data_IF_653117447203
#
_entry.id   IF_653117447203
#
_cell.length_a   1.000
_cell.length_b   1.000
_cell.length_c   1.000
_cell.angle_alpha   90.00
_cell.angle_beta   90.00
_cell.angle_gamma   90.00
#
_symmetry.space_group_name_H-M   'P 1'
#
loop_
_entity.id
_entity.type
_entity.pdbx_description
1 polymer ?
#
# COMPACT_ATOMS: atom_id res chain seq x y z
N UNK A 1 -24.74 -6.96 -14.98
CA UNK A 1 -23.10 -7.53 -14.79
C UNK A 1 -23.16 -8.48 -15.87
N UNK A 2 -22.25 -8.05 -17.17
CA UNK A 2 -22.48 -9.07 -18.27
C UNK A 2 -21.60 -10.17 -17.56
N UNK A 3 -21.86 -11.14 -17.62
CA UNK A 3 -20.95 -12.58 -16.82
C UNK A 3 -19.93 -12.85 -18.67
N UNK A 4 -18.52 -12.29 -18.76
CA UNK A 4 -18.03 -12.35 -19.81
C UNK A 4 -17.74 -14.18 -20.09
N UNK A 5 -18.32 -14.94 -21.23
CA UNK A 5 -18.54 -15.47 -21.30
C UNK A 5 -16.82 -15.79 -22.11
N UNK A 6 -16.02 -17.05 -21.21
CA UNK A 6 -15.06 -17.43 -21.86
C UNK A 6 -15.40 -18.88 -22.99
N UNK A 7 -13.84 -18.51 -23.67
CA UNK A 7 -13.80 -19.88 -24.58
C UNK A 7 -13.08 -20.76 -24.18
N UNK A 8 -13.47 -21.34 -22.62
CA UNK A 8 -12.71 -22.09 -22.02
C UNK A 8 -13.46 -23.16 -20.97
N UNK A 9 -13.53 -24.37 -21.18
CA UNK A 9 -14.33 -25.27 -21.01
C UNK A 9 -14.38 -25.14 -19.59
N UNK A 10 -15.68 -25.47 -18.67
CA UNK A 10 -15.74 -24.99 -17.32
C UNK A 10 -15.06 -26.25 -16.72
N UNK A 11 -14.62 -27.46 -16.79
CA UNK A 11 -14.28 -28.32 -16.08
C UNK A 11 -12.71 -27.89 -16.42
N UNK A 12 -12.15 -27.23 -16.82
CA UNK A 12 -10.56 -26.29 -16.98
C UNK A 12 -11.04 -25.16 -16.04
N UNK A 13 -12.32 -24.18 -16.37
CA UNK A 13 -12.15 -23.08 -15.62
C UNK A 13 -11.97 -22.93 -13.87
N UNK A 14 -13.01 -23.82 -13.95
CA UNK A 14 -13.74 -24.12 -12.54
C UNK A 14 -11.82 -24.44 -10.81
N UNK A 15 -11.47 -25.24 -11.57
CA UNK A 15 -10.03 -25.59 -10.95
C UNK A 15 -9.19 -24.94 -10.93
N UNK A 16 -9.05 -24.54 -11.84
CA UNK A 16 -8.03 -23.02 -12.14
C UNK A 16 -8.26 -21.90 -11.60
N UNK A 17 -9.65 -20.98 -11.36
CA UNK A 17 -10.10 -20.07 -10.96
C UNK A 17 -10.32 -20.39 -9.08
N UNK A 18 -10.20 -21.19 -8.69
CA UNK A 18 -9.92 -22.07 -7.33
C UNK A 18 -8.84 -22.20 -7.21
N UNK A 19 -8.07 -22.48 -7.53
CA UNK A 19 -6.87 -22.46 -7.23
C UNK A 19 -5.81 -21.34 -6.93
N UNK A 20 -6.10 -20.67 -8.02
CA UNK A 20 -5.89 -19.18 -7.84
C UNK A 20 -6.45 -18.28 -7.00
N UNK A 21 -7.75 -18.31 -6.48
CA UNK A 21 -8.20 -18.00 -4.90
C UNK A 21 -8.17 -18.16 -3.91
N UNK A 22 -7.57 -19.93 -3.75
CA UNK A 22 -6.97 -20.20 -2.63
C UNK A 22 -6.04 -20.08 -2.40
N UNK A 23 -4.71 -19.22 -3.58
CA UNK A 23 -3.53 -18.31 -3.66
C UNK A 23 -3.92 -16.92 -3.85
N UNK A 24 -5.11 -16.62 -3.58
CA UNK A 24 -5.45 -15.44 -2.56
C UNK A 24 -5.53 -14.31 -3.49
N UNK A 25 -5.48 -14.87 -4.96
CA UNK A 25 -5.68 -13.83 -6.52
C UNK A 25 -6.92 -12.86 -6.43
N UNK A 26 -6.61 -11.22 -6.64
CA UNK A 26 -7.92 -11.12 -6.71
C UNK A 26 -8.93 -11.03 -8.01
N UNK A 27 -9.84 -11.24 -8.04
CA UNK A 27 -10.71 -10.79 -9.31
C UNK A 27 -10.23 -10.65 -10.38
N UNK A 28 -9.82 -9.58 -10.39
CA UNK A 28 -9.01 -8.79 -11.66
C UNK A 28 -7.88 -9.48 -11.73
N UNK A 29 -6.92 -10.39 -11.12
CA UNK A 29 -5.93 -10.98 -11.37
C UNK A 29 -6.41 -12.34 -12.17
N UNK A 30 -7.26 -12.60 -11.72
CA UNK A 30 -8.29 -14.23 -12.29
C UNK A 30 -8.58 -13.90 -13.58
N UNK A 31 -9.83 -12.90 -13.65
CA UNK A 31 -9.98 -12.46 -14.92
C UNK A 31 -8.94 -12.17 -15.73
N UNK A 32 -7.95 -11.19 -15.78
CA UNK A 32 -6.78 -11.18 -16.31
C UNK A 32 -5.75 -12.42 -16.84
N UNK A 33 -5.70 -13.56 -16.18
CA UNK A 33 -5.36 -14.81 -16.37
C UNK A 33 -6.22 -15.31 -17.20
N UNK A 34 -7.24 -15.55 -17.24
CA UNK A 34 -8.27 -16.24 -18.18
C UNK A 34 -8.43 -15.32 -19.29
N UNK A 35 -8.37 -14.17 -19.36
CA UNK A 35 -8.45 -13.46 -20.77
C UNK A 35 -6.86 -13.97 -21.63
N UNK A 36 -5.77 -13.97 -20.94
CA UNK A 36 -4.49 -14.33 -21.25
C UNK A 36 -4.89 -15.64 -21.83
N UNK A 37 -5.61 -16.51 -21.62
CA UNK A 37 -5.47 -18.28 -21.86
C UNK A 37 -6.49 -17.60 -22.97
N UNK A 38 -7.63 -17.70 -22.53
CA UNK A 38 -8.57 -17.23 -23.94
C UNK A 38 -8.22 -16.51 -24.91
N UNK A 39 -7.26 -15.97 -24.90
CA UNK A 39 -6.89 -15.36 -26.49
C UNK A 39 -5.61 -15.89 -27.11
N UNK A 40 -5.19 -16.23 -26.07
CA UNK A 40 -3.97 -17.72 -26.68
C UNK A 40 -4.58 -19.12 -27.04
N UNK A 41 -5.84 -19.34 -26.75
CA UNK A 41 -6.81 -20.89 -27.02
C UNK A 41 -7.18 -20.23 -28.34
N UNK A 42 -7.67 -18.82 -28.51
CA UNK A 42 -8.23 -18.19 -30.01
C UNK A 42 -6.72 -18.46 -30.93
N UNK A 43 -5.74 -17.99 -30.38
CA UNK A 43 -4.87 -17.57 -31.26
C UNK A 43 -4.40 -18.86 -32.03
N UNK A 44 -4.71 -20.06 -31.41
CA UNK A 44 -3.91 -20.95 -31.80
C UNK A 44 -4.90 -22.40 -32.04
N UNK A 45 -6.11 -22.15 -31.82
CA UNK A 45 -7.76 -23.02 -31.59
C UNK A 45 -7.36 -24.48 -31.10
N UNK A 46 -6.29 -24.64 -30.34
CA UNK A 46 -5.86 -25.21 -29.53
C UNK A 46 -6.74 -25.27 -28.14
N UNK A 47 -7.25 -26.56 -27.27
CA UNK A 47 -7.89 -26.61 -26.05
C UNK A 47 -6.94 -26.52 -24.67
N UNK A 48 -7.25 -25.75 -23.70
CA UNK A 48 -6.41 -25.34 -23.05
C UNK A 48 -5.62 -26.09 -22.05
N UNK A 49 -6.55 -27.38 -22.37
CA UNK A 49 -5.83 -28.70 -20.99
C UNK A 49 -4.33 -29.08 -22.22
N UNK A 50 -4.74 -28.52 -23.51
CA UNK A 50 -3.03 -28.80 -24.64
C UNK A 50 -2.03 -28.14 -24.46
N UNK A 51 -2.50 -26.83 -24.36
CA UNK A 51 -1.57 -25.30 -24.19
C UNK A 51 -1.31 -25.31 -22.48
N UNK A 52 -1.58 -25.50 -21.88
CA UNK A 52 -1.32 -25.43 -20.25
C UNK A 52 -1.31 -26.19 -19.27
N UNK A 53 -1.97 -27.90 -20.05
CA UNK A 53 -1.74 -28.96 -19.23
C UNK A 53 -2.83 -28.74 -18.14
N UNK A 54 -2.42 -29.28 -17.10
CA UNK A 54 -3.62 -29.71 -15.60
C UNK A 54 -3.81 -28.71 -15.17
N UNK A 55 -5.33 -27.59 -14.92
CA UNK A 55 -5.64 -26.72 -14.26
C UNK A 55 -4.95 -26.33 -13.20
N UNK A 56 -4.79 -26.93 -12.24
CA UNK A 56 -4.20 -26.90 -10.93
C UNK A 56 -2.72 -26.77 -10.95
N UNK A 57 -2.43 -27.44 -11.94
CA UNK A 57 -0.70 -27.36 -12.08
C UNK A 57 -0.19 -25.72 -13.04
N UNK A 58 -1.20 -25.76 -13.51
CA UNK A 58 -1.12 -24.20 -14.54
C UNK A 58 -1.36 -23.43 -13.27
N UNK A 59 -1.78 -23.36 -12.61
CA UNK A 59 -2.20 -22.55 -11.88
C UNK A 59 -1.58 -21.89 -10.21
N UNK A 60 -0.53 -23.03 -10.10
CA UNK A 60 0.73 -23.16 -9.31
C UNK A 60 2.05 -22.38 -9.89
N UNK A 61 1.90 -22.14 -11.44
CA UNK A 61 2.82 -21.26 -11.75
C UNK A 61 2.72 -20.30 -12.15
N UNK A 62 1.65 -19.65 -11.99
CA UNK A 62 1.19 -18.53 -12.51
C UNK A 62 1.68 -17.78 -11.34
N UNK A 63 2.82 -17.12 -11.46
CA UNK A 63 2.82 -15.34 -10.77
C UNK A 63 1.83 -14.72 -10.67
N UNK A 64 1.63 -14.33 -9.19
CA UNK A 64 0.56 -13.49 -9.22
C UNK A 64 0.83 -11.88 -8.39
N UNK A 65 0.45 -10.84 -9.24
CA UNK A 65 1.28 -9.86 -8.82
C UNK A 65 -0.29 -9.79 -7.91
N UNK A 66 0.27 -9.38 -7.05
CA UNK A 66 -0.74 -8.41 -5.73
C UNK A 66 -1.55 -9.46 -5.36
N UNK A 67 -1.25 -10.21 -4.05
CA UNK A 67 -2.20 -10.93 -3.62
C UNK A 67 -3.24 -9.96 -2.65
N UNK A 68 -3.96 -10.58 -2.26
CA UNK A 68 -4.86 -9.89 -1.45
C UNK A 68 -4.18 -8.96 -0.35
N UNK A 69 -3.25 -9.81 0.14
CA UNK A 69 -2.26 -9.32 1.59
C UNK A 69 -1.61 -8.43 0.81
N UNK A 70 -1.02 -8.09 -0.07
CA UNK A 70 0.15 -7.06 -1.26
C UNK A 70 -1.08 -5.89 -1.07
N UNK A 71 -2.07 -5.89 -1.69
CA UNK A 71 -3.81 -5.13 -1.91
C UNK A 71 -3.76 -4.11 -0.42
N UNK A 72 -3.65 -5.22 0.48
CA UNK A 72 -4.57 -4.67 1.79
C UNK A 72 -3.18 -3.46 2.61
N UNK A 73 -1.72 -4.44 1.99
CA UNK A 73 -0.94 -3.87 2.86
C UNK A 73 -0.39 -2.44 2.38
N UNK A 74 -0.69 -2.82 0.64
CA UNK A 74 -0.73 -1.26 -0.06
C UNK A 74 -1.84 0.11 0.69
N UNK A 75 -3.05 -0.05 0.91
CA UNK A 75 -3.93 0.70 1.40
C UNK A 75 -3.49 1.27 2.92
N UNK A 76 -2.90 0.39 3.82
CA UNK A 76 -2.74 0.70 5.21
C UNK A 76 -1.52 1.54 4.81
N UNK A 77 -0.39 1.55 3.83
CA UNK A 77 0.78 2.89 3.72
C UNK A 77 0.28 3.55 3.04
N UNK A 78 -0.64 3.65 2.24
CA UNK A 78 -1.29 4.93 1.88
C UNK A 78 -2.09 5.89 2.91
N UNK A 79 -2.91 5.23 3.96
CA UNK A 79 -3.77 5.95 4.95
C UNK A 79 -2.61 6.41 5.91
N UNK A 80 -1.63 5.77 6.39
CA UNK A 80 -0.56 5.54 7.37
C UNK A 80 -0.24 7.25 7.08
N UNK A 81 0.65 7.51 5.29
CA UNK A 81 1.30 8.33 4.85
C UNK A 81 0.04 9.27 4.98
N UNK A 82 -1.15 9.21 4.75
CA UNK A 82 -2.32 10.47 4.63
C UNK A 82 -2.44 11.47 5.97
N UNK A 83 -1.87 10.39 7.42
CA UNK A 83 -2.21 10.84 8.34
C UNK A 83 -0.88 11.41 9.50
N UNK A 84 0.02 10.84 8.66
CA UNK A 84 1.42 11.63 9.11
C UNK A 84 1.29 13.01 8.35
N UNK A 85 0.91 13.01 7.23
CA UNK A 85 0.64 14.90 6.33
C UNK A 85 -0.62 15.28 7.38
N UNK A 86 -1.25 14.86 7.53
CA UNK A 86 -2.68 15.68 8.30
C UNK A 86 -1.67 16.23 9.82
N UNK A 87 -1.33 15.00 10.40
CA UNK A 87 -0.60 14.92 11.79
C UNK A 87 0.81 16.61 11.83
N UNK A 88 1.64 16.37 10.19
CA UNK A 88 2.19 17.01 10.25
C UNK A 88 2.15 18.65 9.83
N UNK A 89 0.81 18.90 9.00
CA UNK A 89 -0.20 19.94 9.09
C UNK A 89 -0.56 20.85 10.42
N UNK A 90 -1.46 19.93 11.19
CA UNK A 90 -1.79 20.21 12.80
C UNK A 90 -0.61 20.56 13.52
N UNK A 91 0.38 20.10 13.62
CA UNK A 91 1.79 20.58 14.20
C UNK A 91 2.38 21.85 13.77
N UNK A 92 2.31 22.18 12.68
CA UNK A 92 2.39 23.26 11.77
C UNK A 92 2.10 24.47 12.47
N UNK A 93 0.78 23.91 12.12
CA UNK A 93 -0.61 25.42 12.49
C UNK A 93 -0.48 25.38 13.60
N UNK A 94 -0.41 24.11 14.92
CA UNK A 94 -0.81 25.00 16.54
C UNK A 94 0.68 25.72 16.44
N UNK A 95 2.10 25.26 16.04
CA UNK A 95 3.29 25.78 16.36
C UNK A 95 3.42 27.05 16.04
N UNK A 96 3.05 27.43 14.62
CA UNK A 96 3.04 28.91 13.80
C UNK A 96 1.79 29.57 14.89
N UNK A 97 0.83 29.11 15.72
CA UNK A 97 -0.29 29.89 16.69
C UNK A 97 0.51 30.24 18.02
N UNK A 98 1.59 29.24 18.67
CA UNK A 98 2.02 29.29 19.71
C UNK A 98 2.88 30.54 19.68
N UNK A 99 3.41 30.73 18.66
CA UNK A 99 4.63 31.94 18.15
C UNK A 99 3.89 33.17 17.65
N UNK A 100 2.67 32.87 17.63
CA UNK A 100 1.64 33.88 17.51
C UNK A 100 1.42 34.77 18.25
N UNK A 101 1.44 34.07 19.86
CA UNK A 101 0.47 34.35 21.22
C UNK A 101 -1.08 34.61 20.71
N UNK A 102 -1.27 33.38 20.26
CA UNK A 102 -2.67 33.57 19.69
C UNK A 102 -3.71 32.68 20.73
N UNK A 103 -4.66 33.32 21.67
CA UNK A 103 -5.15 32.37 22.73
C UNK A 103 -5.51 31.53 22.44
N UNK A 104 -6.40 31.08 21.09
CA UNK A 104 -7.38 30.43 21.11
C UNK A 104 -7.43 29.90 19.55
N UNK A 105 -7.46 28.32 18.88
CA UNK A 105 -7.13 28.01 17.19
C UNK A 105 -8.75 27.32 17.38
N UNK A 106 -9.41 27.91 16.23
CA UNK A 106 -10.56 26.82 16.20
C UNK A 106 -11.68 26.78 17.96
N UNK A 107 -11.56 27.69 18.67
CA UNK A 107 -12.06 27.56 20.03
C UNK A 107 -10.98 26.72 21.20
N UNK A 108 -10.08 26.20 20.50
CA UNK A 108 -9.34 24.97 21.73
C UNK A 108 -7.91 25.82 21.81
N UNK A 109 -6.68 25.58 22.55
CA UNK A 109 -5.81 25.60 22.69
C UNK A 109 -4.82 25.47 21.88
N UNK A 110 -4.21 26.65 21.22
CA UNK A 110 -2.97 25.59 20.23
C UNK A 110 -1.70 25.20 20.46
N UNK A 111 -1.34 24.66 21.67
CA UNK A 111 -1.06 23.63 22.37
C UNK A 111 -1.37 22.63 22.04
N UNK A 112 -2.91 21.79 22.24
CA UNK A 112 -3.93 20.68 22.20
C UNK A 112 -3.33 20.47 20.52
N UNK A 113 -4.08 21.12 20.01
CA UNK A 113 -3.38 21.06 18.29
C UNK A 113 -2.53 20.71 18.16
N UNK A 114 -1.08 21.62 18.66
CA UNK A 114 0.35 21.16 18.29
C UNK A 114 0.31 19.99 18.81
N UNK A 115 0.19 19.13 20.20
CA UNK A 115 0.53 17.72 20.29
C UNK A 115 -0.30 16.61 19.64
N UNK A 116 -1.71 17.05 19.28
CA UNK A 116 -2.12 15.79 18.48
C UNK A 116 -1.52 15.72 17.26
N UNK A 117 -1.21 16.77 16.02
CA UNK A 117 -0.79 16.31 15.32
C UNK A 117 0.75 16.09 15.66
N UNK A 118 1.77 16.23 16.38
CA UNK A 118 2.93 15.44 16.61
C UNK A 118 3.07 13.97 17.12
N UNK A 119 1.49 13.86 17.68
CA UNK A 119 1.47 12.24 18.64
C UNK A 119 1.15 11.95 16.89
N UNK A 120 -0.18 12.26 15.78
CA UNK A 120 -0.22 11.73 14.91
C UNK A 120 0.81 11.81 13.44
N UNK A 121 1.90 12.65 13.59
CA UNK A 121 2.76 12.44 12.90
C UNK A 121 4.02 11.52 13.42
N UNK A 122 4.06 11.51 14.34
CA UNK A 122 5.14 10.55 15.17
C UNK A 122 4.60 8.91 15.17
N UNK A 123 3.32 8.85 15.56
CA UNK A 123 2.46 7.61 15.44
C UNK A 123 2.15 7.01 13.97
N UNK A 124 1.91 7.48 13.28
CA UNK A 124 2.16 7.07 11.79
C UNK A 124 3.59 6.94 11.50
N UNK A 125 4.59 8.09 11.67
CA UNK A 125 5.95 7.16 11.66
C UNK A 125 6.63 5.66 11.47
N UNK A 126 5.90 6.07 13.28
CA UNK A 126 6.34 4.94 13.68
C UNK A 126 5.81 3.09 13.34
N UNK A 127 4.44 4.04 13.65
CA UNK A 127 3.52 2.27 12.77
C UNK A 127 4.51 2.16 11.11
N UNK A 128 4.57 2.88 10.42
CA UNK A 128 4.86 2.60 9.14
C UNK A 128 6.15 1.63 9.32
N UNK A 129 7.08 2.46 9.96
CA UNK A 129 8.19 1.74 10.63
C UNK A 129 8.64 0.13 10.75
N UNK A 130 7.74 -0.11 12.00
CA UNK A 130 7.20 -1.58 12.48
C UNK A 130 6.30 -2.53 11.23
N UNK A 131 5.93 -1.69 10.47
CA UNK A 131 4.89 -2.45 9.54
C UNK A 131 5.95 -2.43 8.54
N UNK A 132 7.16 -1.88 8.27
CA UNK A 132 7.84 -1.95 7.12
C UNK A 132 9.03 -3.15 7.65
N UNK A 133 9.38 -2.93 8.94
CA UNK A 133 9.88 -4.35 9.55
C UNK A 133 9.36 -5.64 9.24
N UNK A 134 7.90 -5.83 9.33
CA UNK A 134 7.34 -6.92 9.78
C UNK A 134 7.09 -7.14 8.04
N UNK A 135 6.87 -7.30 7.08
CA UNK A 135 7.11 -6.82 5.73
C UNK A 135 8.44 -7.92 5.29
N UNK A 136 9.65 -6.87 5.67
CA UNK A 136 10.82 -7.68 4.72
C UNK A 136 11.24 -9.19 5.81
N UNK A 137 10.33 -9.42 6.98
CA UNK A 137 10.84 -10.39 7.70
C UNK A 137 9.51 -11.65 6.70
N UNK A 138 8.57 -10.77 6.51
CA UNK A 138 7.57 -12.17 5.82
C UNK A 138 7.91 -12.54 3.94
N UNK A 139 8.62 -11.58 3.45
CA UNK A 139 9.18 -11.74 2.35
C UNK A 139 10.66 -12.48 2.24
N UNK A 140 11.75 -12.55 2.36
CA UNK A 140 12.73 -13.51 3.12
C UNK A 140 13.83 -12.61 1.82
N UNK A 141 13.93 -12.05 1.38
CA UNK A 141 14.25 -11.19 0.01
C UNK A 141 15.32 -10.18 1.00
N UNK A 142 16.66 -10.54 0.95
CA UNK A 142 17.76 -9.35 1.55
C UNK A 142 17.33 -7.73 0.79
N UNK A 143 16.77 -7.26 0.92
CA UNK A 143 16.81 -5.75 0.45
C UNK A 143 18.39 -5.24 0.54
N UNK A 144 19.03 -4.85 -0.64
CA UNK A 144 20.40 -4.67 -0.54
C UNK A 144 20.38 -2.95 -0.63
N UNK A 145 21.14 -2.28 -0.04
CA UNK A 145 21.62 -0.70 -0.87
C UNK A 145 20.31 0.35 -0.13
N UNK A 146 20.06 0.84 -1.61
CA UNK A 146 19.19 2.18 -1.40
C UNK A 146 17.61 1.79 -0.78
N UNK A 147 17.47 0.37 -1.59
CA UNK A 147 15.97 0.00 -0.89
C UNK A 147 15.73 -0.17 0.72
N UNK A 148 16.85 -0.32 0.91
CA UNK A 148 16.66 -0.96 2.61
C UNK A 148 16.70 0.71 3.11
N UNK A 149 17.54 1.43 2.90
CA UNK A 149 17.39 3.16 3.05
C UNK A 149 16.54 3.86 3.28
N UNK A 150 16.05 3.67 1.74
CA UNK A 150 14.54 4.48 1.73
C UNK A 150 13.34 3.66 2.41
N UNK A 151 13.21 2.57 2.86
CA UNK A 151 12.38 2.04 3.13
C UNK A 151 12.52 1.98 4.93
N UNK A 152 13.54 2.56 5.48
CA UNK A 152 14.03 2.36 6.95
C UNK A 152 13.88 4.28 6.89
N UNK A 153 14.04 5.25 6.02
CA UNK A 153 13.92 6.26 6.27
C UNK A 153 12.95 7.41 5.77
N UNK A 154 12.41 6.68 4.88
CA UNK A 154 10.85 6.69 4.05
C UNK A 154 9.83 7.27 5.40
N UNK A 155 9.54 6.99 6.03
CA UNK A 155 8.51 7.28 7.39
C UNK A 155 9.28 8.34 7.88
N UNK A 156 10.34 8.62 8.23
CA UNK A 156 10.96 9.82 8.72
C UNK A 156 11.07 10.75 8.09
N UNK A 157 11.07 10.72 7.04
CA UNK A 157 11.00 12.00 5.88
C UNK A 157 9.61 13.28 6.43
N UNK A 158 8.77 12.71 6.71
CA UNK A 158 7.70 13.76 7.12
C UNK A 158 8.08 14.10 8.43
N UNK A 159 8.24 13.16 9.20
CA UNK A 159 9.12 14.28 10.89
C UNK A 159 10.30 14.92 10.68
N UNK A 160 11.27 14.95 9.61
CA UNK A 160 12.14 15.97 9.36
C UNK A 160 11.94 17.06 8.77
N UNK A 161 10.53 17.37 7.50
CA UNK A 161 9.97 17.95 6.98
C UNK A 161 9.48 19.07 7.99
N UNK A 162 8.79 18.57 9.20
CA UNK A 162 7.84 19.09 10.33
C UNK A 162 8.96 19.91 11.11
N UNK A 163 9.89 19.37 11.69
CA UNK A 163 11.34 20.20 12.33
C UNK A 163 11.56 20.91 11.54
N UNK A 164 11.82 21.16 10.30
CA UNK A 164 12.38 21.52 9.52
C UNK A 164 11.23 22.76 9.25
N UNK A 165 10.14 22.54 8.74
CA UNK A 165 9.20 24.01 9.59
C UNK A 165 9.20 24.46 10.30
N UNK A 166 8.98 23.84 11.37
CA UNK A 166 9.23 24.30 12.97
C UNK A 166 10.03 25.78 12.55
N UNK A 167 11.34 24.68 12.37
CA UNK A 167 12.43 25.97 12.87
C UNK A 167 12.77 27.01 11.66
N UNK A 168 12.10 26.79 10.53
CA UNK A 168 11.56 28.03 9.76
C UNK A 168 10.87 29.29 10.20
N UNK A 169 9.58 28.67 10.42
CA UNK A 169 8.55 29.44 11.59
C UNK A 169 9.03 30.12 12.60
N UNK A 170 9.84 29.53 13.40
CA UNK A 170 10.54 30.28 14.49
C UNK A 170 11.67 31.33 13.95
N UNK A 171 12.82 30.46 12.74
CA UNK A 171 13.65 31.61 12.37
C UNK A 171 13.17 33.06 11.94
N UNK A 172 12.02 32.57 11.23
CA UNK A 172 11.16 33.83 9.96
C UNK A 172 10.61 34.99 11.69
N UNK A 173 9.76 34.20 12.85
CA UNK A 173 9.45 35.40 14.01
C UNK A 173 10.34 35.58 15.14
N UNK A 174 11.24 35.54 14.85
CA UNK A 174 12.84 35.89 16.26
C UNK A 174 13.57 36.56 15.22
#
# INVERSE_FOLDING_TARGET
MTIKQWNIPSDWQEPFVAKLTERGASGTVVNAALEAIDDKCKATGEEPLALFGEPRAYAESVILPDTKAASRSRTKAIALALLGLLGMFLTLWGWAALQKDTDKLIGMSPVVIFVIGALLCLGAAVADALLGAKADVVHGAPQKGSALLLNKLGPWIIVALTLVGMLLIWIRNN
#
